data_IF_547904064564
#
_entry.id   IF_547904064564
#
_cell.length_a   1.000
_cell.length_b   1.000
_cell.length_c   1.000
_cell.angle_alpha   90.00
_cell.angle_beta   90.00
_cell.angle_gamma   90.00
#
_symmetry.space_group_name_H-M   'P 1'
#
loop_
_entity.id
_entity.type
_entity.pdbx_description
1 polymer ?
#
# COMPACT_ATOMS: atom_id res chain seq x y z
N UNK A 1 -56.60 20.71 -8.66
CA UNK A 1 -55.50 21.06 -8.29
C UNK A 1 -54.27 19.98 -8.20
N UNK A 2 -54.81 20.46 -6.10
CA UNK A 2 -53.77 20.03 -5.29
C UNK A 2 -53.29 18.54 -5.34
N UNK A 3 -54.14 17.43 -6.16
CA UNK A 3 -53.49 16.28 -6.04
C UNK A 3 -52.72 15.81 -7.07
N UNK A 4 -52.70 17.18 -8.40
CA UNK A 4 -51.38 16.47 -9.39
C UNK A 4 -50.26 17.33 -8.89
N UNK A 5 -50.32 18.33 -7.98
CA UNK A 5 -49.13 19.11 -7.78
C UNK A 5 -48.53 18.18 -6.63
N UNK A 6 -49.27 17.77 -5.43
CA UNK A 6 -48.23 16.50 -4.84
C UNK A 6 -47.88 15.17 -5.36
N UNK A 7 -48.41 14.88 -6.61
CA UNK A 7 -47.73 13.74 -7.17
C UNK A 7 -46.63 14.46 -8.02
N UNK A 8 -46.11 15.30 -8.21
CA UNK A 8 -45.18 16.04 -8.99
C UNK A 8 -43.94 16.06 -7.95
N UNK A 9 -44.59 16.36 -6.54
CA UNK A 9 -43.59 16.80 -5.55
C UNK A 9 -42.81 15.23 -5.36
N UNK A 10 -43.65 14.51 -4.68
CA UNK A 10 -42.99 12.75 -4.87
C UNK A 10 -42.38 12.49 -5.54
N UNK A 11 -42.84 12.77 -7.15
CA UNK A 11 -41.68 12.32 -7.97
C UNK A 11 -40.47 13.06 -7.93
N UNK A 12 -40.24 13.77 -7.65
CA UNK A 12 -38.87 15.09 -7.38
C UNK A 12 -38.42 14.74 -6.28
N UNK A 13 -38.82 14.22 -5.11
CA UNK A 13 -38.14 13.86 -4.03
C UNK A 13 -37.21 12.35 -4.23
N UNK A 14 -38.45 11.50 -4.76
CA UNK A 14 -37.91 10.06 -5.26
C UNK A 14 -36.64 10.52 -6.45
N UNK A 15 -36.63 11.72 -7.49
CA UNK A 15 -35.69 11.42 -8.60
C UNK A 15 -33.95 12.26 -7.44
N UNK A 16 -34.84 13.19 -6.99
CA UNK A 16 -33.33 13.84 -5.71
C UNK A 16 -32.60 12.56 -4.90
N UNK A 17 -33.44 11.63 -4.20
CA UNK A 17 -32.83 10.79 -3.50
C UNK A 17 -32.18 9.08 -4.35
N UNK A 18 -32.41 9.05 -5.66
CA UNK A 18 -31.85 8.09 -7.12
C UNK A 18 -30.64 8.61 -6.89
N UNK A 19 -30.51 10.26 -7.71
CA UNK A 19 -29.35 11.09 -7.92
C UNK A 19 -28.40 10.72 -6.62
N UNK A 20 -28.58 11.07 -5.40
CA UNK A 20 -28.36 10.89 -4.56
C UNK A 20 -27.39 9.44 -3.92
N UNK A 21 -28.02 8.70 -4.10
CA UNK A 21 -28.00 7.15 -4.04
C UNK A 21 -26.73 6.48 -5.47
N UNK A 22 -26.88 7.64 -6.75
CA UNK A 22 -25.56 7.44 -7.47
C UNK A 22 -24.04 8.00 -7.19
N UNK A 23 -24.46 8.96 -6.20
CA UNK A 23 -23.78 9.86 -6.23
C UNK A 23 -22.56 9.09 -4.97
N UNK A 24 -23.09 8.44 -4.07
CA UNK A 24 -22.57 7.87 -3.52
C UNK A 24 -21.76 6.40 -4.01
N UNK A 25 -20.77 7.23 -5.21
CA UNK A 25 -19.89 5.95 -5.79
C UNK A 25 -18.83 5.67 -4.70
N UNK A 26 -19.67 4.66 -3.95
CA UNK A 26 -18.50 3.70 -3.10
C UNK A 26 -17.29 4.24 -3.29
N UNK A 27 -16.00 5.04 -2.65
CA UNK A 27 -14.75 4.96 -2.82
C UNK A 27 -14.79 3.93 -1.02
N UNK A 28 -14.23 2.75 -1.95
CA UNK A 28 -13.47 2.28 -0.74
C UNK A 28 -12.31 2.07 -0.61
N UNK A 29 -12.44 3.16 0.91
CA UNK A 29 -10.89 3.41 1.72
C UNK A 29 -10.59 2.02 2.45
N UNK A 30 -9.21 1.35 1.79
CA UNK A 30 -8.61 0.65 2.93
C UNK A 30 -7.66 0.94 3.00
N UNK A 31 -7.98 0.76 4.44
CA UNK A 31 -7.02 1.21 5.83
C UNK A 31 -6.13 -0.33 6.35
N UNK A 32 -4.43 0.18 5.86
CA UNK A 32 -3.69 -1.10 6.50
C UNK A 32 -2.94 -0.51 7.82
N UNK A 33 -3.40 -1.33 9.24
CA UNK A 33 -3.38 -1.17 10.03
C UNK A 33 -1.82 -1.27 10.64
N UNK A 34 -0.99 -0.50 10.60
CA UNK A 34 0.42 -1.24 11.17
C UNK A 34 0.52 -1.57 13.00
N UNK A 35 -0.15 -2.67 12.67
CA UNK A 35 0.25 -3.21 14.41
C UNK A 35 1.29 -3.01 14.74
N UNK A 36 1.64 -2.79 15.54
CA UNK A 36 2.75 -2.71 16.32
C UNK A 36 2.60 -3.28 17.79
N UNK A 37 3.29 -4.97 17.28
CA UNK A 37 2.70 -5.86 18.58
C UNK A 37 3.00 -5.44 19.72
N UNK A 38 2.19 -4.85 20.83
CA UNK A 38 2.31 -5.07 22.26
C UNK A 38 2.02 -5.86 22.64
N UNK A 39 3.20 -6.25 22.83
CA UNK A 39 3.34 -7.25 24.14
C UNK A 39 2.19 -7.98 24.64
N UNK A 40 2.14 -9.19 24.71
CA UNK A 40 1.30 -10.53 25.30
C UNK A 40 2.22 -11.89 25.26
N UNK A 41 2.80 -11.55 26.46
CA UNK A 41 3.27 -12.71 26.82
C UNK A 41 2.71 -13.61 27.29
N UNK A 42 2.19 -14.93 26.34
CA UNK A 42 1.88 -15.94 27.45
C UNK A 42 2.30 -16.96 27.00
N UNK A 43 3.31 -17.63 28.17
CA UNK A 43 3.78 -19.00 28.09
C UNK A 43 3.27 -20.24 27.65
N UNK A 44 3.64 -20.72 26.77
CA UNK A 44 3.75 -22.44 26.20
C UNK A 44 4.90 -22.65 26.54
N UNK A 45 4.57 -23.75 26.96
CA UNK A 45 5.55 -25.11 27.28
C UNK A 45 6.61 -25.27 26.05
N UNK A 46 7.64 -25.37 26.61
CA UNK A 46 8.69 -26.34 26.04
C UNK A 46 8.25 -27.68 24.93
N UNK A 47 8.37 -27.78 23.66
CA UNK A 47 9.32 -29.69 23.25
C UNK A 47 9.71 -28.86 22.38
N UNK A 48 11.18 -29.06 22.92
CA UNK A 48 12.37 -29.14 21.81
C UNK A 48 12.07 -30.28 20.74
N UNK A 49 11.84 -29.52 19.58
CA UNK A 49 11.96 -30.48 18.25
C UNK A 49 13.05 -29.25 17.40
N UNK A 50 14.03 -29.61 17.66
CA UNK A 50 15.21 -29.37 16.66
C UNK A 50 15.07 -29.71 15.29
N UNK A 51 14.49 -29.11 14.38
CA UNK A 51 14.56 -30.01 12.89
C UNK A 51 15.14 -28.18 12.42
N UNK A 52 16.55 -27.98 12.52
CA UNK A 52 17.31 -26.85 11.56
C UNK A 52 16.91 -27.43 9.94
N UNK A 53 16.10 -27.00 9.49
CA UNK A 53 16.18 -27.03 8.04
C UNK A 53 15.69 -25.92 7.62
N UNK A 54 17.32 -25.34 7.73
CA UNK A 54 17.25 -24.07 6.38
C UNK A 54 16.45 -23.79 5.53
N UNK A 55 15.69 -22.68 6.05
CA UNK A 55 15.01 -22.15 4.89
C UNK A 55 15.57 -21.38 4.31
N UNK A 56 15.97 -21.52 3.23
CA UNK A 56 16.72 -20.37 2.29
C UNK A 56 15.75 -19.14 2.63
N UNK A 57 16.00 -18.18 2.65
CA UNK A 57 14.97 -17.16 2.75
C UNK A 57 14.94 -16.91 1.34
N UNK A 58 13.95 -17.61 0.30
CA UNK A 58 13.58 -16.82 -1.15
C UNK A 58 13.23 -15.70 -1.35
N UNK A 59 14.17 -15.07 -1.96
CA UNK A 59 13.99 -14.15 -2.66
C UNK A 59 12.65 -14.50 -3.68
N UNK A 60 11.48 -13.37 -3.72
CA UNK A 60 10.38 -13.76 -4.75
C UNK A 60 10.66 -12.36 -5.47
N UNK A 61 11.12 -11.38 -5.77
CA UNK A 61 10.74 -10.69 -6.83
C UNK A 61 12.43 -9.48 -6.58
N UNK A 62 12.22 -8.47 -7.42
CA UNK A 62 12.71 -6.70 -7.06
C UNK A 62 11.81 -6.07 -7.09
N UNK A 63 12.06 -4.52 -6.46
CA UNK A 63 11.43 -3.43 -7.01
C UNK A 63 13.33 -2.66 -7.47
N UNK A 64 12.70 -1.35 -8.79
CA UNK A 64 13.85 -1.08 -9.31
C UNK A 64 12.84 0.14 -9.52
N UNK A 65 13.82 1.40 -9.02
CA UNK A 65 13.19 3.39 -9.30
C UNK A 65 14.86 3.76 -9.22
N UNK A 66 14.65 3.86 -11.33
CA UNK A 66 15.92 4.02 -11.55
C UNK A 66 16.15 5.40 -11.00
N UNK A 67 15.22 6.30 -10.96
CA UNK A 67 14.83 8.09 -10.72
C UNK A 67 16.49 8.23 -9.69
N UNK A 68 15.97 7.27 -8.64
CA UNK A 68 16.44 7.23 -7.40
C UNK A 68 17.41 6.32 -6.88
N UNK A 69 17.92 5.60 -8.07
CA UNK A 69 18.73 4.46 -7.86
C UNK A 69 18.32 3.49 -7.13
N UNK A 70 17.16 2.94 -6.94
CA UNK A 70 16.71 1.96 -6.14
C UNK A 70 17.08 0.79 -6.71
N UNK A 71 17.74 0.01 -6.10
CA UNK A 71 17.41 -1.63 -6.61
C UNK A 71 17.29 -2.38 -5.09
N UNK A 72 16.42 -3.42 -5.31
CA UNK A 72 16.01 -3.52 -3.75
C UNK A 72 15.52 -5.59 -4.21
N UNK A 73 15.84 -5.87 -3.51
CA UNK A 73 15.11 -7.47 -3.40
C UNK A 73 13.84 -7.29 -2.56
N UNK A 74 12.84 -8.56 -3.36
CA UNK A 74 11.46 -8.49 -2.47
C UNK A 74 11.66 -9.81 -1.47
N UNK A 75 11.12 -10.33 -0.21
CA UNK A 75 11.19 -11.44 0.15
C UNK A 75 9.77 -11.17 0.45
N UNK A 76 9.24 -13.40 0.63
CA UNK A 76 7.58 -13.43 1.46
C UNK A 76 7.58 -12.35 2.67
N UNK A 77 6.56 -12.27 2.68
CA UNK A 77 5.85 -11.46 3.51
C UNK A 77 6.09 -11.79 5.52
N UNK A 78 6.32 -13.06 5.49
CA UNK A 78 6.78 -14.26 6.79
C UNK A 78 8.15 -14.40 6.57
N UNK A 79 8.91 -13.94 5.90
CA UNK A 79 10.58 -13.85 5.37
C UNK A 79 10.96 -12.99 6.55
N UNK A 80 11.66 -13.16 7.58
CA UNK A 80 12.49 -12.52 8.31
C UNK A 80 13.29 -11.39 7.65
N UNK A 81 13.83 -11.70 6.42
CA UNK A 81 14.43 -10.51 5.55
C UNK A 81 13.01 -9.98 4.77
N UNK A 82 11.83 -9.61 4.84
CA UNK A 82 10.86 -8.68 4.82
C UNK A 82 11.18 -7.98 5.56
N UNK A 83 11.98 -7.43 6.50
CA UNK A 83 12.34 -6.02 7.73
C UNK A 83 12.45 -4.90 7.04
N UNK A 84 11.83 -4.13 7.56
CA UNK A 84 12.73 -2.64 6.99
C UNK A 84 13.50 -2.40 7.85
N UNK A 85 13.88 -2.96 9.07
CA UNK A 85 15.22 -2.53 9.32
C UNK A 85 16.92 -3.38 8.62
N UNK A 86 16.27 -4.33 7.60
CA UNK A 86 17.49 -4.73 6.92
C UNK A 86 17.32 -4.33 5.34
N UNK A 87 15.70 -4.29 4.71
CA UNK A 87 15.79 -3.95 3.60
C UNK A 87 13.98 -3.24 3.47
N UNK A 88 13.56 -3.17 1.97
CA UNK A 88 12.42 -2.94 1.77
C UNK A 88 11.30 -3.83 2.01
N UNK A 89 10.08 -3.35 2.57
CA UNK A 89 9.48 -4.49 3.63
C UNK A 89 7.63 -4.30 2.17
N UNK A 90 7.57 -5.26 2.12
CA UNK A 90 6.26 -5.83 1.56
C UNK A 90 4.99 -5.91 3.22
N UNK A 91 4.25 -4.53 3.28
CA UNK A 91 3.33 -4.63 4.39
C UNK A 91 2.43 -5.38 4.55
N UNK A 92 1.90 -6.09 5.38
CA UNK A 92 0.50 -6.87 5.91
C UNK A 92 -0.66 -6.12 5.09
N UNK A 93 -1.62 -6.63 4.53
CA UNK A 93 -2.20 -6.33 3.56
C UNK A 93 -2.29 -6.11 2.79
N UNK A 94 -1.06 -6.44 1.76
CA UNK A 94 -0.45 -6.12 0.48
C UNK A 94 -1.88 -7.78 -0.31
N UNK A 95 -2.05 -7.18 -1.55
CA UNK A 95 -2.31 -8.27 -2.42
C UNK A 95 -1.74 -8.49 -3.50
N UNK A 96 -1.22 -9.61 -4.02
CA UNK A 96 0.06 -9.86 -5.10
C UNK A 96 -0.65 -9.24 -6.61
N UNK A 97 0.45 -8.73 -6.72
CA UNK A 97 0.44 -8.31 -8.07
C UNK A 97 -0.68 -8.91 -9.30
N UNK A 98 -0.63 -9.88 -9.11
CA UNK A 98 -1.25 -11.16 -10.05
C UNK A 98 -2.65 -11.28 -10.05
N UNK A 99 -3.41 -10.57 -8.84
CA UNK A 99 -5.02 -10.83 -8.57
C UNK A 99 -5.02 -9.11 -9.55
N UNK A 100 -6.83 -9.94 -9.92
CA UNK A 100 -7.32 -8.21 -10.23
C UNK A 100 -7.82 -7.31 -9.12
N UNK A 101 -7.48 -6.19 -9.35
CA UNK A 101 -7.73 -4.63 -8.60
C UNK A 101 -6.92 -5.25 -7.26
N UNK A 102 -5.30 -5.55 -7.34
CA UNK A 102 -4.33 -5.56 -6.64
C UNK A 102 -4.00 -4.08 -6.05
N UNK A 103 -3.60 -4.38 -4.39
CA UNK A 103 -2.64 -3.05 -4.00
C UNK A 103 -1.16 -4.12 -3.44
N UNK A 104 -0.58 -3.54 -3.42
CA UNK A 104 0.51 -3.97 -3.01
C UNK A 104 1.36 -2.77 -2.34
N UNK A 105 1.65 -2.82 -1.24
CA UNK A 105 2.27 -1.79 -0.26
C UNK A 105 3.82 -2.08 0.16
N UNK A 106 4.66 -1.09 -0.38
CA UNK A 106 6.25 -1.76 0.13
C UNK A 106 6.66 -0.39 0.82
N UNK A 107 6.98 -0.67 1.64
CA UNK A 107 7.52 0.94 2.92
C UNK A 107 9.19 0.24 2.79
N UNK A 108 10.23 1.32 3.43
CA UNK A 108 11.13 1.40 3.71
C UNK A 108 11.63 2.37 4.70
N UNK A 109 12.67 2.80 5.34
CA UNK A 109 13.19 3.79 5.86
C UNK A 109 13.58 5.01 5.51
N UNK A 110 13.20 6.46 5.57
CA UNK A 110 14.00 7.56 5.14
C UNK A 110 14.91 7.88 6.14
N UNK A 111 15.95 9.51 5.33
CA UNK A 111 16.59 9.51 6.36
C UNK A 111 17.80 9.12 6.19
N UNK A 112 18.97 9.47 7.11
CA UNK A 112 20.44 9.03 6.38
C UNK A 112 20.81 7.68 7.15
N UNK A 113 21.32 7.18 6.39
CA UNK A 113 22.08 5.77 6.80
C UNK A 113 21.89 4.69 6.01
N UNK A 114 22.54 3.77 5.94
CA UNK A 114 22.63 2.17 5.05
C UNK A 114 21.17 1.89 5.10
N UNK A 115 20.18 1.59 5.78
CA UNK A 115 19.00 1.14 5.45
C UNK A 115 17.92 2.11 5.56
N UNK A 116 18.81 3.38 5.08
CA UNK A 116 17.26 4.34 4.09
C UNK A 116 17.17 4.56 2.94
N UNK A 117 16.86 2.88 2.60
CA UNK A 117 16.21 2.74 1.24
C UNK A 117 15.39 3.66 0.29
N UNK A 118 14.71 4.43 0.98
CA UNK A 118 13.43 5.36 1.05
C UNK A 118 14.26 6.63 1.07
N UNK A 119 15.28 7.45 0.94
CA UNK A 119 15.91 8.69 1.52
C UNK A 119 15.29 9.71 0.69
N UNK A 120 15.36 9.23 -0.80
CA UNK A 120 15.14 9.89 -2.04
C UNK A 120 13.72 9.80 -2.72
N UNK A 121 13.01 9.14 -1.80
CA UNK A 121 11.63 8.61 -2.26
C UNK A 121 10.96 9.90 -2.62
N UNK A 122 11.25 11.20 -1.98
CA UNK A 122 10.86 12.24 -1.87
C UNK A 122 11.18 13.20 -3.68
N UNK A 123 12.28 12.97 -4.19
CA UNK A 123 12.53 13.29 -5.14
C UNK A 123 11.48 12.63 -6.70
N UNK A 124 10.54 11.46 -6.16
CA UNK A 124 10.07 11.21 -7.02
C UNK A 124 8.73 12.14 -7.75
N UNK A 125 8.26 11.91 -8.74
CA UNK A 125 7.31 12.97 -9.33
C UNK A 125 6.10 11.96 -10.09
N UNK A 126 4.70 12.90 -10.33
CA UNK A 126 3.74 11.77 -11.22
C UNK A 126 4.25 12.03 -12.47
N UNK A 127 4.14 10.40 -12.84
CA UNK A 127 4.55 9.84 -14.14
C UNK A 127 5.23 9.28 -14.26
N UNK A 128 6.65 9.06 -13.42
CA UNK A 128 7.52 8.41 -12.93
C UNK A 128 7.85 6.87 -13.46
N UNK A 129 8.56 6.15 -13.50
CA UNK A 129 8.14 4.68 -13.79
C UNK A 129 8.85 3.69 -12.96
N UNK A 130 8.15 3.23 -12.09
CA UNK A 130 8.45 1.98 -11.20
C UNK A 130 8.58 0.52 -11.92
N UNK A 131 9.64 0.07 -11.69
CA UNK A 131 9.75 -1.67 -12.06
C UNK A 131 9.43 -2.23 -11.03
N UNK A 132 8.36 -3.59 -11.01
CA UNK A 132 8.57 -4.15 -10.41
C UNK A 132 8.66 -5.99 -10.86
N UNK A 133 9.66 -6.89 -10.16
CA UNK A 133 9.33 -7.79 -10.74
C UNK A 133 9.27 -8.84 -9.30
N UNK A 134 7.92 -9.85 -9.81
CA UNK A 134 7.34 -10.47 -8.38
C UNK A 134 7.00 -11.94 -9.03
N UNK A 135 7.42 -12.98 -8.18
CA UNK A 135 6.98 -14.38 -8.80
C UNK A 135 7.92 -14.58 -10.36
N UNK A 136 8.77 -14.03 -10.71
CA UNK A 136 9.29 -14.37 -12.23
C UNK A 136 8.13 -13.58 -13.21
N UNK A 137 7.30 -12.71 -12.56
CA UNK A 137 6.45 -11.33 -13.58
C UNK A 137 7.00 -10.27 -13.57
N UNK A 138 6.88 -9.73 -14.85
CA UNK A 138 7.45 -8.32 -14.50
C UNK A 138 6.36 -6.94 -14.48
N UNK A 139 5.95 -6.02 -13.56
CA UNK A 139 4.98 -4.94 -13.70
C UNK A 139 5.82 -3.95 -13.64
N UNK A 140 5.34 -3.08 -14.65
CA UNK A 140 5.24 -1.57 -14.63
C UNK A 140 4.12 -0.37 -14.04
N UNK A 141 4.43 0.21 -13.37
CA UNK A 141 4.03 0.86 -12.63
C UNK A 141 3.93 2.71 -12.92
N UNK A 142 3.24 3.26 -13.11
CA UNK A 142 3.48 5.24 -13.23
C UNK A 142 2.74 5.75 -12.09
N UNK A 143 3.61 7.07 -11.44
CA UNK A 143 3.32 7.06 -10.24
C UNK A 143 1.91 8.06 -10.70
N UNK A 144 0.55 7.96 -10.01
CA UNK A 144 -0.02 9.05 -10.42
C UNK A 144 -0.88 10.04 -9.05
N UNK A 145 -0.46 9.29 -7.86
CA UNK A 145 -1.05 10.80 -7.08
C UNK A 145 0.43 10.62 -5.91
N UNK A 146 0.82 11.89 -5.42
CA UNK A 146 2.11 11.73 -4.35
C UNK A 146 1.23 13.00 -2.85
N UNK A 147 0.93 12.09 -1.80
CA UNK A 147 0.39 12.88 -0.65
C UNK A 147 1.39 12.51 0.67
N UNK A 148 0.90 12.96 1.82
CA UNK A 148 1.53 13.25 2.99
C UNK A 148 0.20 12.78 3.95
N UNK A 149 0.30 12.15 4.95
CA UNK A 149 -0.94 11.79 5.80
C UNK A 149 0.00 11.64 6.97
N UNK A 150 -0.88 11.65 7.98
CA UNK A 150 -0.04 11.03 9.74
C UNK A 150 0.37 10.24 9.62
N UNK A 151 1.49 10.00 10.68
CA UNK A 151 2.13 9.03 11.17
C UNK A 151 1.26 8.18 12.25
N UNK A 152 -0.15 7.75 12.09
CA UNK A 152 -1.07 6.99 12.87
C UNK A 152 -0.87 5.80 12.92
N UNK A 153 -0.19 5.03 11.62
CA UNK A 153 -0.11 3.80 11.73
C UNK A 153 -1.38 2.88 10.28
N UNK A 154 -1.81 4.03 9.76
CA UNK A 154 -2.77 3.59 8.76
C UNK A 154 -2.11 4.49 7.46
N UNK A 155 -2.50 4.09 6.44
CA UNK A 155 -2.78 4.06 5.16
C UNK A 155 -3.59 4.22 4.45
N UNK A 156 -4.50 5.33 4.32
CA UNK A 156 -5.92 5.81 3.51
C UNK A 156 -5.31 5.77 2.08
N UNK A 157 -5.91 4.87 1.07
CA UNK A 157 -5.64 5.36 -0.25
C UNK A 157 -7.14 4.92 -1.14
N UNK A 158 -8.00 5.24 -2.20
CA UNK A 158 -8.73 5.09 -2.91
C UNK A 158 -8.23 3.91 -4.20
N UNK A 159 -9.02 3.21 -3.69
CA UNK A 159 -9.22 1.67 -4.83
C UNK A 159 -9.08 2.46 -5.77
N UNK A 160 -8.72 1.98 -6.76
CA UNK A 160 -8.82 2.03 -8.28
C UNK A 160 -9.00 0.77 -8.75
N UNK A 161 -9.98 0.87 -10.24
CA UNK A 161 -9.90 -0.42 -10.38
C UNK A 161 -8.61 -1.29 -11.00
N UNK A 162 -7.49 -0.67 -11.64
CA UNK A 162 -5.94 -1.02 -11.75
C UNK A 162 -5.01 -1.87 -10.69
N UNK A 163 -4.45 -2.42 -11.04
CA UNK A 163 -3.25 -3.08 -10.03
C UNK A 163 -2.84 -1.74 -9.54
N UNK A 164 -2.39 -1.61 -8.39
CA UNK A 164 -1.77 -0.43 -7.66
C UNK A 164 -0.59 -0.69 -6.41
N UNK A 165 0.37 0.02 -6.57
CA UNK A 165 1.53 -0.38 -5.81
C UNK A 165 1.81 1.14 -5.18
N UNK A 166 1.68 0.98 -3.96
CA UNK A 166 1.73 1.81 -2.78
C UNK A 166 3.20 1.91 -2.00
N UNK A 167 3.69 2.94 -2.53
CA UNK A 167 5.12 3.07 -1.81
C UNK A 167 5.13 4.19 -0.25
N UNK A 168 5.63 4.00 0.77
CA UNK A 168 5.43 4.95 1.78
C UNK A 168 6.96 5.00 2.76
N UNK A 169 7.37 5.95 3.00
CA UNK A 169 8.69 6.34 3.80
C UNK A 169 7.86 7.50 5.30
N UNK A 170 9.00 7.45 6.12
CA UNK A 170 8.23 8.57 6.67
C UNK A 170 8.67 9.63 6.42
N UNK A 171 7.90 10.91 6.44
CA UNK A 171 8.19 12.32 5.30
C UNK A 171 9.75 12.97 5.77
N UNK A 172 10.28 13.62 4.69
CA UNK A 172 11.22 14.28 4.81
C UNK A 172 10.83 16.00 5.98
N UNK A 173 9.80 16.13 5.47
CA UNK A 173 9.39 17.62 5.34
C UNK A 173 8.56 17.63 7.32
N UNK A 174 7.75 16.74 7.41
CA UNK A 174 7.31 16.74 8.91
C UNK A 174 7.25 15.66 9.87
N UNK A 175 7.31 15.66 10.41
CA UNK A 175 8.44 14.66 11.82
C UNK A 175 7.16 13.79 11.97
N UNK A 176 5.75 14.00 12.19
CA UNK A 176 4.81 13.65 12.46
C UNK A 176 3.84 12.78 10.76
N UNK A 177 4.29 12.95 9.98
CA UNK A 177 3.35 12.69 8.66
C UNK A 177 4.82 11.33 8.09
N UNK A 178 3.89 10.61 7.20
CA UNK A 178 4.61 9.85 6.53
C UNK A 178 4.49 10.47 5.01
N UNK A 179 5.17 10.02 3.74
CA UNK A 179 4.66 10.14 2.78
C UNK A 179 4.13 8.83 1.89
N UNK A 180 3.63 9.38 1.15
CA UNK A 180 2.81 7.98 0.49
C UNK A 180 2.96 8.39 -1.15
N UNK A 181 3.07 7.19 -2.00
CA UNK A 181 3.12 7.54 -3.51
C UNK A 181 2.50 6.47 -3.90
N UNK A 182 1.28 6.92 -4.57
CA UNK A 182 0.44 5.86 -5.35
C UNK A 182 0.83 5.89 -6.74
N UNK A 183 0.59 4.05 -7.12
CA UNK A 183 1.25 4.14 -8.52
C UNK A 183 0.17 3.23 -9.38
N UNK A 184 -0.25 3.52 -10.63
CA UNK A 184 -1.04 2.60 -11.42
C UNK A 184 -0.47 1.92 -12.24
N UNK A 185 -0.88 0.56 -12.78
CA UNK A 185 -0.09 -0.37 -13.37
C UNK A 185 -0.48 0.01 -15.21
N UNK A 186 1.16 -0.33 -15.64
CA UNK A 186 0.73 0.30 -16.78
C UNK A 186 0.94 -0.88 -18.09
N UNK A 187 1.86 -1.47 -17.48
CA UNK A 187 2.18 -3.04 -18.12
C UNK A 187 2.01 -4.70 -17.22
#
# INVERSE_FOLDING_TARGET
MLKKITKILIILIFFQISCFIIYTKEATTITVENNQQKKQSEKIEKTEISNDIGTEEKKIGQIIIEKINLNKELYEITSKKNNIEENVTILPGSIEPSENDSIMFIAAHSGTGNIAFFKDLDKIQLGDIIHLEYKGKKYIYSVNNIWESNKDGDIEVTKSKNKQLILTTCSPKHKNKQLIISCDIIN
#
